data_IF_054524320774
#
_entry.id   IF_054524320774
#
_cell.length_a   1.000
_cell.length_b   1.000
_cell.length_c   1.000
_cell.angle_alpha   90.00
_cell.angle_beta   90.00
_cell.angle_gamma   90.00
#
_symmetry.space_group_name_H-M   'P 1'
#
loop_
_entity.id
_entity.type
_entity.pdbx_description
1 polymer ?
#
# COMPACT_ATOMS: atom_id res chain seq x y z
N UNK A 1 38.56 -15.36 -21.74
CA UNK A 1 38.34 -14.05 -21.24
C UNK A 1 36.83 -14.03 -21.75
N UNK A 2 35.87 -13.26 -20.95
CA UNK A 2 34.45 -13.74 -20.98
C UNK A 2 33.80 -12.79 -19.85
N UNK A 3 32.93 -12.23 -20.39
CA UNK A 3 31.56 -10.85 -19.92
C UNK A 3 31.45 -11.16 -18.37
N UNK A 4 32.47 -10.68 -17.50
CA UNK A 4 31.90 -10.00 -16.18
C UNK A 4 31.73 -8.61 -17.14
N UNK A 5 30.12 -8.54 -17.43
CA UNK A 5 29.38 -7.64 -17.05
C UNK A 5 29.04 -7.40 -15.46
N UNK A 6 29.74 -6.33 -15.07
CA UNK A 6 28.90 -5.62 -13.98
C UNK A 6 27.46 -5.29 -14.03
N UNK A 7 26.41 -5.88 -13.89
CA UNK A 7 25.61 -5.29 -14.30
C UNK A 7 25.31 -4.45 -12.81
N UNK A 8 25.41 -3.21 -13.01
CA UNK A 8 25.05 -2.22 -11.90
C UNK A 8 23.15 -2.24 -11.97
N UNK A 9 22.93 -2.67 -10.62
CA UNK A 9 21.80 -3.12 -10.24
C UNK A 9 20.51 -2.27 -10.53
N UNK A 10 19.48 -2.39 -11.76
CA UNK A 10 18.95 -1.55 -12.04
C UNK A 10 18.21 -0.56 -11.37
N UNK A 11 18.26 0.72 -11.35
CA UNK A 11 18.21 1.75 -10.10
C UNK A 11 16.69 1.63 -10.02
N UNK A 12 15.79 1.14 -10.81
CA UNK A 12 14.01 0.13 -10.45
C UNK A 12 14.84 -0.87 -9.09
N UNK A 13 15.68 -1.52 -9.14
CA UNK A 13 15.84 -2.39 -7.96
C UNK A 13 16.24 -1.52 -6.74
N UNK A 14 16.54 -0.20 -6.88
CA UNK A 14 16.89 1.08 -5.90
C UNK A 14 15.72 1.19 -5.21
N UNK A 15 14.37 1.28 -5.42
CA UNK A 15 13.37 2.15 -5.54
C UNK A 15 13.07 1.53 -4.05
N UNK A 16 12.95 2.26 -3.00
CA UNK A 16 12.62 1.99 -1.68
C UNK A 16 11.71 1.68 -1.29
N UNK A 17 11.40 0.14 -1.89
CA UNK A 17 9.65 -0.14 -1.59
C UNK A 17 9.16 -0.11 0.08
N UNK A 18 8.70 1.25 0.25
CA UNK A 18 7.99 1.65 1.20
C UNK A 18 6.93 0.48 1.48
N UNK A 19 6.72 0.07 2.79
CA UNK A 19 5.66 -1.11 3.13
C UNK A 19 5.38 -0.44 4.63
N UNK A 20 4.40 -0.86 4.72
CA UNK A 20 3.59 -0.48 6.19
C UNK A 20 3.14 -1.68 6.87
N UNK A 21 3.09 -2.02 8.25
CA UNK A 21 2.15 -2.80 8.57
C UNK A 21 1.15 -2.47 9.29
N UNK A 22 -0.42 -2.36 9.17
CA UNK A 22 -1.89 -1.56 8.91
C UNK A 22 -2.61 -3.14 9.51
N UNK A 23 -3.73 -2.96 10.20
CA UNK A 23 -4.51 -3.59 10.27
C UNK A 23 -6.32 -3.13 9.75
N UNK A 24 -6.50 -4.18 9.17
CA UNK A 24 -8.08 -3.71 8.82
C UNK A 24 -9.28 -2.95 8.77
N UNK A 25 -9.55 -2.38 9.14
CA UNK A 25 -10.55 -1.65 9.70
C UNK A 25 -10.12 -0.24 10.47
N UNK A 26 -10.66 -0.31 12.40
CA UNK A 26 -10.38 1.36 12.81
C UNK A 26 -9.80 1.27 14.48
N UNK A 27 -9.03 -0.57 14.10
CA UNK A 27 -8.54 -0.83 15.44
C UNK A 27 -7.76 -2.23 15.00
N UNK A 28 -6.87 -2.58 16.44
CA UNK A 28 -5.65 -3.17 16.12
C UNK A 28 -6.24 -4.61 15.81
N UNK A 29 -7.37 -4.78 15.99
CA UNK A 29 -8.08 -6.72 16.14
C UNK A 29 -8.55 -6.86 15.08
N UNK A 30 -8.65 -5.99 13.75
CA UNK A 30 -8.32 -6.54 12.60
C UNK A 30 -7.24 -7.03 11.91
N UNK A 31 -7.54 -7.71 10.54
CA UNK A 31 -6.37 -8.65 9.94
C UNK A 31 -5.23 -7.52 9.74
N UNK A 32 -4.27 -8.59 9.73
CA UNK A 32 -2.72 -7.80 9.65
C UNK A 32 -2.80 -7.84 8.21
N UNK A 33 -2.24 -6.71 7.52
CA UNK A 33 -1.76 -6.46 6.01
C UNK A 33 -0.70 -5.66 6.15
N UNK A 34 0.00 -5.83 4.80
CA UNK A 34 1.04 -4.71 4.29
C UNK A 34 0.89 -3.43 3.40
N UNK A 35 0.55 -2.39 3.88
CA UNK A 35 0.19 -1.20 2.54
C UNK A 35 1.60 -0.63 2.26
N UNK A 36 1.99 -1.23 0.60
CA UNK A 36 3.13 -0.59 0.16
C UNK A 36 2.93 0.09 -0.92
N UNK A 37 3.68 1.41 -0.66
CA UNK A 37 3.20 1.89 -1.57
C UNK A 37 4.69 2.19 -3.25
N UNK A 38 3.85 2.45 -4.02
CA UNK A 38 4.49 2.18 -5.42
C UNK A 38 4.40 3.39 -6.09
N UNK A 39 5.33 3.80 -7.25
CA UNK A 39 5.17 4.75 -8.30
C UNK A 39 3.45 4.87 -9.18
N UNK A 40 2.87 4.20 -9.17
CA UNK A 40 1.79 4.08 -10.05
C UNK A 40 0.73 3.57 -8.74
N UNK A 41 0.30 3.66 -7.37
CA UNK A 41 -0.35 3.29 -6.34
C UNK A 41 -0.10 2.80 -5.29
N UNK A 42 -0.96 2.18 -4.42
CA UNK A 42 -1.20 1.72 -3.49
C UNK A 42 -0.84 0.25 -3.50
N UNK A 43 -0.48 -0.85 -2.80
CA UNK A 43 -1.08 -2.82 -3.03
C UNK A 43 -1.08 -3.13 -1.54
N UNK A 44 -2.06 -3.53 -1.27
CA UNK A 44 -2.34 -4.32 -0.02
C UNK A 44 -1.78 -5.26 -0.20
N UNK A 45 -0.95 -5.94 0.59
CA UNK A 45 -0.84 -7.80 0.74
C UNK A 45 -1.41 -7.92 1.84
N UNK A 46 -1.84 -9.68 2.04
CA UNK A 46 -2.26 -10.81 3.39
C UNK A 46 -0.49 -11.02 3.85
N UNK A 47 -0.62 -11.28 4.80
CA UNK A 47 0.82 -12.08 5.48
C UNK A 47 0.86 -13.09 5.08
N UNK A 48 0.53 -13.73 3.70
CA UNK A 48 1.02 -14.54 2.82
C UNK A 48 1.84 -14.07 1.90
N UNK A 49 1.68 -12.45 1.11
CA UNK A 49 2.23 -12.27 0.13
C UNK A 49 1.30 -12.14 -0.76
N UNK A 50 -0.40 -12.91 -0.77
CA UNK A 50 -1.06 -12.64 -1.69
C UNK A 50 -1.93 -10.79 -1.80
N UNK A 51 -1.55 -10.90 -2.64
CA UNK A 51 -2.07 -8.92 -3.21
C UNK A 51 -3.49 -9.00 -3.28
N UNK A 52 -4.28 -8.61 -2.16
CA UNK A 52 -5.33 -8.54 -1.78
C UNK A 52 -5.97 -7.72 -2.33
N UNK A 53 -5.34 -5.90 -2.65
CA UNK A 53 -5.88 -5.03 -3.10
C UNK A 53 -5.15 -4.04 -3.46
N UNK A 54 -5.32 -3.63 -4.97
CA UNK A 54 -4.34 -2.24 -5.78
C UNK A 54 -5.43 -1.16 -5.84
N UNK A 55 -5.06 -0.47 -5.60
CA UNK A 55 -5.16 1.08 -5.76
C UNK A 55 -4.60 2.02 -6.53
N UNK A 56 -5.13 2.13 -8.14
CA UNK A 56 -3.91 3.09 -8.56
C UNK A 56 -4.18 4.37 -8.58
N UNK A 57 -3.27 5.54 -8.28
CA UNK A 57 -3.25 6.91 -8.03
C UNK A 57 -4.56 7.92 -8.99
N UNK A 58 -4.40 7.08 -10.09
CA UNK A 58 -5.59 7.94 -11.12
C UNK A 58 -6.84 7.83 -10.55
N UNK A 59 -7.24 6.70 -10.02
CA UNK A 59 -8.82 6.16 -9.33
C UNK A 59 -8.80 6.21 -7.76
N UNK A 60 -7.76 6.78 -7.33
CA UNK A 60 -7.93 7.00 -5.57
C UNK A 60 -8.49 8.66 -5.57
N UNK A 61 -9.96 8.51 -4.83
CA UNK A 61 -10.45 9.88 -4.60
C UNK A 61 -9.53 10.90 -3.45
N UNK A 62 -9.34 9.92 -2.54
CA UNK A 62 -8.86 10.52 -1.58
C UNK A 62 -8.32 9.81 -0.17
N UNK A 63 -6.62 10.42 0.54
CA UNK A 63 -6.16 9.38 1.43
C UNK A 63 -6.41 10.58 2.43
N UNK A 64 -7.01 9.61 3.57
CA UNK A 64 -6.84 10.85 5.24
C UNK A 64 -6.28 10.11 6.15
N UNK A 65 -5.42 11.16 6.77
CA UNK A 65 -5.13 9.76 8.33
C UNK A 65 -5.43 10.94 9.43
N UNK A 66 -6.19 9.95 9.95
CA UNK A 66 -6.79 10.84 11.83
C UNK A 66 -5.69 9.76 12.18
N UNK A 67 -4.46 11.03 12.93
CA UNK A 67 -3.35 10.56 13.85
C UNK A 67 -3.73 10.23 15.26
N UNK A 68 -4.79 10.94 15.91
CA UNK A 68 -5.25 10.42 17.36
C UNK A 68 -5.98 9.11 17.35
N UNK A 69 -6.66 8.73 16.28
CA UNK A 69 -7.20 7.62 15.86
C UNK A 69 -6.62 6.56 15.84
N UNK A 70 -5.15 6.93 14.80
CA UNK A 70 -4.24 6.08 14.18
C UNK A 70 -5.06 5.45 12.66
N UNK A 71 -5.88 5.82 12.48
CA UNK A 71 -6.81 5.32 11.40
C UNK A 71 -6.47 6.17 9.84
N UNK A 72 -6.20 5.64 9.14
CA UNK A 72 -5.70 5.47 7.65
C UNK A 72 -7.55 5.47 6.79
N UNK A 73 -7.88 6.33 5.64
CA UNK A 73 -9.14 6.25 5.24
C UNK A 73 -8.31 6.59 4.29
N UNK A 74 -9.05 5.72 3.01
CA UNK A 74 -8.30 5.47 1.50
C UNK A 74 -10.24 5.40 0.65
N UNK A 75 -10.31 6.28 -0.50
CA UNK A 75 -11.47 6.47 -0.75
C UNK A 75 -11.11 5.95 -2.58
N UNK A 76 -11.96 5.25 -2.95
CA UNK A 76 -12.08 5.21 -4.44
C UNK A 76 -12.93 5.26 -4.94
N UNK A 77 -13.44 5.84 -6.39
CA UNK A 77 -14.42 5.43 -7.02
C UNK A 77 -15.00 4.56 -7.80
N UNK A 78 -15.84 3.95 -7.52
CA UNK A 78 -16.17 2.28 -8.56
C UNK A 78 -17.55 2.81 -9.25
N UNK A 79 -17.72 3.13 -10.63
CA UNK A 79 -18.57 3.77 -11.23
C UNK A 79 -18.96 5.28 -10.80
N UNK A 80 -20.40 4.92 -10.06
CA UNK A 80 -21.10 6.01 -9.11
C UNK A 80 -20.82 6.18 -7.50
N UNK A 81 -20.34 4.83 -7.37
CA UNK A 81 -20.06 4.52 -5.82
C UNK A 81 -19.11 5.21 -5.43
N UNK A 82 -19.18 5.38 -3.89
CA UNK A 82 -17.77 5.97 -3.15
C UNK A 82 -17.46 4.24 -2.26
N UNK A 83 -16.50 3.88 -2.30
CA UNK A 83 -15.94 2.66 -1.50
C UNK A 83 -14.68 3.61 -0.66
N UNK A 84 -15.05 3.06 0.89
CA UNK A 84 -14.20 3.63 2.34
C UNK A 84 -13.50 2.54 2.55
N UNK A 85 -11.97 2.43 2.47
CA UNK A 85 -11.31 1.48 2.94
C UNK A 85 -11.15 1.98 4.45
N UNK A 86 -10.95 1.53 5.52
CA UNK A 86 -10.58 2.02 6.74
C UNK A 86 -9.13 0.83 7.01
N UNK A 87 -8.13 2.02 7.49
CA UNK A 87 -6.94 0.58 7.98
C UNK A 87 -6.59 1.23 9.14
N UNK A 88 -6.09 0.67 10.31
CA UNK A 88 -5.56 0.87 11.36
C UNK A 88 -4.20 0.79 11.23
N UNK A 89 -2.88 1.92 12.06
CA UNK A 89 -2.04 2.24 11.72
C UNK A 89 -0.98 1.81 13.28
N UNK A 90 -0.06 1.13 13.15
CA UNK A 90 0.89 1.28 14.70
C UNK A 90 1.79 2.25 13.86
N UNK A 91 1.99 3.76 15.13
CA UNK A 91 3.39 4.29 14.46
C UNK A 91 4.52 3.80 14.80
#
# INVERSE_FOLDING_TARGET
HGNDIDLKPLTSRQMHRQSFTVHAGTDADGELRFLEVRHDGLVLRSVNGVIVERWWYERLVNMTCSPKNKVLCLSKRNGDQLELHNYYTKK
#
